data_IF_536318832934
#
_entry.id   IF_536318832934
#
_cell.length_a   1.000
_cell.length_b   1.000
_cell.length_c   1.000
_cell.angle_alpha   90.00
_cell.angle_beta   90.00
_cell.angle_gamma   90.00
#
_symmetry.space_group_name_H-M   'P 1'
#
loop_
_entity.id
_entity.type
_entity.pdbx_description
1 polymer ?
#
# COMPACT_ATOMS: atom_id res chain seq x y z
N UNK A 1 71.98 -1.29 68.94
CA UNK A 1 71.02 -2.44 68.43
C UNK A 1 69.57 -2.19 69.12
N UNK A 2 69.14 -1.41 67.78
CA UNK A 2 67.38 -1.74 67.49
C UNK A 2 67.43 -1.08 66.13
N UNK A 3 66.85 -2.29 65.32
CA UNK A 3 65.86 -2.17 64.25
C UNK A 3 64.67 -1.25 64.24
N UNK A 4 64.63 -0.04 63.14
CA UNK A 4 63.84 0.55 62.48
C UNK A 4 63.57 0.06 61.02
N UNK A 5 61.78 -0.64 61.28
CA UNK A 5 61.36 -1.05 59.98
C UNK A 5 61.10 -0.10 59.01
N UNK A 6 61.17 -0.48 57.62
CA UNK A 6 60.18 0.25 56.57
C UNK A 6 59.50 0.15 56.36
N UNK A 7 58.22 1.50 56.18
CA UNK A 7 56.92 1.61 55.98
C UNK A 7 56.35 1.38 54.41
N UNK A 8 56.33 0.40 53.93
CA UNK A 8 55.30 0.76 52.54
C UNK A 8 54.59 1.19 52.73
N UNK A 9 54.06 2.03 51.68
CA UNK A 9 53.04 3.01 51.07
C UNK A 9 52.15 2.57 49.98
N UNK A 10 51.19 1.64 50.12
CA UNK A 10 50.42 1.00 49.33
C UNK A 10 49.78 2.25 48.59
N UNK A 11 49.62 1.95 47.13
CA UNK A 11 49.04 3.11 46.69
C UNK A 11 47.78 1.92 46.12
N UNK A 12 46.85 2.22 46.06
CA UNK A 12 45.23 1.72 45.46
C UNK A 12 44.87 2.18 44.74
N UNK A 13 45.02 1.53 43.36
CA UNK A 13 44.24 2.31 42.45
C UNK A 13 42.68 2.10 42.03
N UNK A 14 42.18 2.90 42.37
CA UNK A 14 40.80 2.91 42.24
C UNK A 14 40.43 2.62 40.44
N UNK A 15 40.20 1.58 40.11
CA UNK A 15 39.60 1.42 38.83
C UNK A 15 38.11 1.80 38.28
N UNK A 16 38.00 2.56 37.82
CA UNK A 16 36.61 3.30 37.14
C UNK A 16 36.51 2.48 36.45
N UNK A 17 35.70 1.72 35.75
CA UNK A 17 34.57 0.81 35.10
C UNK A 17 33.84 1.75 34.36
N UNK A 18 34.16 2.60 33.52
CA UNK A 18 32.88 3.52 32.50
C UNK A 18 32.77 2.19 32.04
N UNK A 19 31.27 1.77 32.30
CA UNK A 19 30.56 0.72 31.49
C UNK A 19 29.98 1.71 30.02
N UNK A 20 31.03 1.20 29.00
CA UNK A 20 30.22 1.80 27.62
C UNK A 20 28.48 0.75 27.47
N UNK A 21 27.32 1.57 27.60
CA UNK A 21 26.08 1.00 27.39
C UNK A 21 26.04 1.62 25.58
N UNK A 22 26.33 0.61 24.47
CA UNK A 22 26.20 0.75 23.59
C UNK A 22 24.81 0.94 23.94
N UNK A 23 23.96 1.63 22.78
CA UNK A 23 22.40 1.82 22.74
C UNK A 23 22.27 0.78 21.73
N UNK A 24 21.25 -0.21 22.19
CA UNK A 24 20.72 -1.22 21.00
C UNK A 24 19.80 -0.55 20.16
N UNK A 25 20.50 -0.51 19.00
CA UNK A 25 19.36 -0.15 18.32
C UNK A 25 17.89 -0.66 18.44
N UNK A 26 17.09 0.32 18.48
CA UNK A 26 15.89 0.24 18.74
C UNK A 26 15.26 -0.71 17.82
N UNK A 27 14.91 -2.29 17.72
CA UNK A 27 14.68 -2.72 16.56
C UNK A 27 13.19 -2.50 16.36
N UNK A 28 13.08 -1.61 15.05
CA UNK A 28 11.91 -0.98 14.51
C UNK A 28 10.97 -2.69 14.70
N UNK A 29 9.05 -2.63 15.33
CA UNK A 29 8.49 -3.31 15.55
C UNK A 29 8.12 -3.97 14.30
N UNK A 30 8.34 -5.44 13.79
CA UNK A 30 7.75 -5.72 12.63
C UNK A 30 6.09 -5.33 12.16
N UNK A 31 6.11 -4.95 10.68
CA UNK A 31 4.88 -4.66 10.38
C UNK A 31 3.77 -5.66 10.54
N UNK A 32 4.12 -7.16 10.80
CA UNK A 32 3.26 -8.17 11.21
C UNK A 32 3.45 -8.45 13.00
N UNK A 33 1.77 -8.98 13.36
CA UNK A 33 0.87 -9.15 12.73
C UNK A 33 -0.20 -8.19 11.69
N UNK A 34 -0.52 -8.65 11.05
CA UNK A 34 -1.21 -7.39 10.23
C UNK A 34 -2.95 -7.55 9.81
N UNK A 35 -3.95 -7.12 10.46
CA UNK A 35 -5.51 -7.32 9.91
C UNK A 35 -5.74 -7.36 8.41
N UNK A 36 -6.19 -8.03 8.09
CA UNK A 36 -6.80 -8.14 6.75
C UNK A 36 -7.88 -8.82 6.35
N UNK A 37 -8.50 -8.71 4.92
CA UNK A 37 -9.70 -9.09 4.66
C UNK A 37 -9.61 -10.22 3.89
N UNK A 38 -9.78 -10.84 3.65
CA UNK A 38 -9.47 -12.04 2.87
C UNK A 38 -11.12 -12.23 2.30
N UNK A 39 -11.43 -13.24 0.96
CA UNK A 39 -12.46 -13.73 0.52
C UNK A 39 -12.55 -15.13 -0.07
N UNK A 40 -13.71 -15.36 0.20
CA UNK A 40 -14.33 -17.13 0.17
C UNK A 40 -15.32 -16.78 -1.24
N UNK A 41 -15.47 -17.47 -1.78
CA UNK A 41 -14.12 -18.72 -2.59
C UNK A 41 -12.98 -16.90 -3.00
N UNK A 42 -11.67 -17.59 -3.49
CA UNK A 42 -10.92 -16.63 -3.38
C UNK A 42 -11.53 -16.03 -5.19
N UNK A 43 -10.99 -14.31 -5.24
CA UNK A 43 -10.92 -14.20 -6.67
C UNK A 43 -12.32 -13.22 -6.54
N UNK A 44 -13.47 -13.81 -5.68
CA UNK A 44 -14.89 -13.13 -5.72
C UNK A 44 -15.16 -12.50 -4.89
N UNK A 45 -14.94 -10.82 -5.40
CA UNK A 45 -14.95 -9.83 -4.48
C UNK A 45 -16.53 -9.42 -4.23
N UNK A 46 -17.45 -10.34 -4.60
CA UNK A 46 -18.67 -10.14 -4.27
C UNK A 46 -18.88 -11.33 -2.71
N UNK A 47 -18.22 -12.51 -2.99
CA UNK A 47 -17.57 -13.42 -2.09
C UNK A 47 -17.61 -12.99 -0.53
N UNK A 48 -17.78 -13.98 0.88
CA UNK A 48 -18.04 -13.91 1.73
C UNK A 48 -16.59 -13.39 2.80
N UNK A 49 -16.71 -12.20 3.16
CA UNK A 49 -15.35 -11.41 3.90
C UNK A 49 -14.94 -12.46 5.31
N UNK A 50 -13.54 -12.39 5.00
CA UNK A 50 -12.94 -13.47 6.23
C UNK A 50 -11.77 -12.58 7.05
N UNK A 51 -12.03 -12.08 8.20
CA UNK A 51 -11.15 -11.16 8.93
C UNK A 51 -9.86 -12.26 9.73
N UNK A 52 -8.57 -12.34 9.39
CA UNK A 52 -7.64 -12.48 9.52
C UNK A 52 -6.50 -11.75 10.24
N UNK A 53 -5.17 -12.33 10.79
CA UNK A 53 -4.21 -11.77 11.13
C UNK A 53 -2.76 -12.37 9.79
N UNK A 54 -2.60 -11.62 9.24
CA UNK A 54 -1.58 -11.87 8.04
C UNK A 54 -0.35 -11.61 8.97
N UNK A 55 0.30 -12.86 9.00
CA UNK A 55 2.12 -13.00 9.19
C UNK A 55 2.05 -13.57 7.72
N UNK A 56 3.41 -13.34 7.61
CA UNK A 56 4.68 -13.35 6.60
C UNK A 56 5.33 -14.59 7.01
N UNK A 57 5.85 -15.43 6.58
CA UNK A 57 7.24 -16.56 6.69
C UNK A 57 8.13 -15.24 6.73
N UNK A 58 9.04 -15.89 7.80
CA UNK A 58 10.82 -15.38 8.38
C UNK A 58 11.62 -14.93 7.13
N UNK A 59 12.07 -15.84 6.47
CA UNK A 59 12.63 -16.13 5.64
C UNK A 59 12.12 -16.53 3.84
N UNK A 60 12.59 -16.68 2.79
CA UNK A 60 13.12 -17.24 2.17
C UNK A 60 13.34 -18.42 1.93
N UNK A 61 12.92 -19.71 1.51
CA UNK A 61 13.42 -20.88 0.79
C UNK A 61 14.75 -20.89 0.49
N UNK A 62 14.81 -20.05 -0.73
CA UNK A 62 16.04 -19.53 -1.31
C UNK A 62 16.19 -18.01 -1.89
N UNK A 63 16.91 -17.41 -2.43
CA UNK A 63 17.13 -16.35 -3.53
C UNK A 63 15.77 -16.81 -4.82
N UNK A 64 14.80 -16.57 -4.36
CA UNK A 64 13.91 -15.89 -5.30
C UNK A 64 14.31 -14.98 -6.20
N UNK A 65 13.98 -15.49 -7.81
CA UNK A 65 13.99 -14.15 -8.81
C UNK A 65 12.65 -13.30 -8.70
N UNK A 66 12.29 -12.16 -8.28
CA UNK A 66 10.77 -11.71 -8.22
C UNK A 66 10.82 -10.72 -9.45
N UNK A 67 10.28 -11.06 -10.48
CA UNK A 67 9.82 -9.43 -11.66
C UNK A 67 8.74 -8.85 -10.79
N UNK A 68 9.06 -7.72 -10.64
CA UNK A 68 7.73 -6.38 -10.25
C UNK A 68 7.55 -5.20 -11.16
N UNK A 69 6.30 -5.45 -11.89
CA UNK A 69 6.03 -4.50 -12.95
C UNK A 69 4.84 -3.47 -12.50
N UNK A 70 5.40 -2.11 -12.52
CA UNK A 70 4.24 -0.84 -12.01
C UNK A 70 3.65 0.16 -13.23
N UNK A 71 3.15 0.61 -13.04
CA UNK A 71 2.01 1.62 -13.73
C UNK A 71 2.96 2.32 -14.17
N UNK A 72 3.58 3.26 -13.10
CA UNK A 72 4.85 4.54 -12.81
C UNK A 72 5.30 4.90 -11.40
N UNK A 73 6.56 5.49 -11.60
CA UNK A 73 6.43 5.92 -10.26
C UNK A 73 6.47 7.49 -9.57
N UNK A 74 5.09 8.27 -10.21
CA UNK A 74 5.00 9.26 -10.08
C UNK A 74 4.24 10.05 -8.76
N UNK A 75 3.85 9.49 -8.31
CA UNK A 75 3.13 9.69 -6.73
C UNK A 75 3.75 9.04 -5.94
N UNK A 76 3.02 9.38 -4.70
CA UNK A 76 3.71 8.69 -3.24
C UNK A 76 2.82 7.27 -3.25
N UNK A 77 1.75 7.25 -3.70
CA UNK A 77 1.10 6.17 -3.58
C UNK A 77 2.31 5.37 -3.89
N UNK A 78 2.68 5.09 -5.41
CA UNK A 78 3.46 3.94 -5.95
C UNK A 78 4.74 3.94 -5.49
N UNK A 79 4.92 5.27 -5.13
CA UNK A 79 6.37 5.46 -4.17
C UNK A 79 6.51 4.40 -3.02
N UNK A 80 5.00 4.30 -2.09
CA UNK A 80 5.07 3.79 -0.92
C UNK A 80 4.68 2.33 -1.00
N UNK A 81 4.10 1.63 -2.40
CA UNK A 81 3.98 0.62 -3.00
C UNK A 81 5.46 -0.19 -3.07
N UNK A 82 5.99 0.69 -3.53
CA UNK A 82 7.35 0.21 -4.31
C UNK A 82 8.61 0.10 -2.82
N UNK A 83 8.37 0.93 -1.66
CA UNK A 83 9.32 0.71 -0.06
C UNK A 83 8.16 -0.25 0.20
N UNK A 84 7.13 -0.45 -0.22
CA UNK A 84 6.63 -2.04 1.03
C UNK A 84 7.50 -3.36 0.23
N UNK A 85 7.51 -3.63 -1.63
CA UNK A 85 8.20 -4.91 -1.88
C UNK A 85 9.47 -4.63 -1.50
N UNK A 86 10.12 -3.79 -2.05
CA UNK A 86 11.50 -3.41 -1.55
C UNK A 86 12.00 -3.78 -0.14
N UNK A 87 11.07 -3.11 0.32
CA UNK A 87 11.38 -3.87 2.26
C UNK A 87 11.28 -5.03 2.59
N UNK A 88 10.49 -5.72 1.97
CA UNK A 88 9.83 -6.95 2.40
C UNK A 88 10.78 -7.92 1.46
N UNK A 89 11.48 -7.50 0.05
CA UNK A 89 11.82 -8.51 -0.51
C UNK A 89 13.54 -8.21 -0.33
N UNK A 90 13.40 -7.41 0.52
CA UNK A 90 14.97 -7.53 1.82
C UNK A 90 15.30 -8.27 2.63
N UNK A 91 13.97 -8.39 3.63
CA UNK A 91 13.69 -9.05 4.58
C UNK A 91 14.00 -10.60 4.61
N UNK A 92 13.46 -11.06 3.18
CA UNK A 92 12.87 -12.50 2.81
C UNK A 92 14.03 -12.74 2.04
N UNK A 93 15.34 -12.10 2.00
CA UNK A 93 16.22 -12.33 1.02
C UNK A 93 16.19 -12.53 -0.12
N UNK A 94 15.15 -12.30 -0.90
CA UNK A 94 14.60 -12.67 -2.67
C UNK A 94 15.83 -11.37 -3.20
N UNK A 95 15.36 -12.35 -4.18
CA UNK A 95 15.97 -11.04 -5.59
C UNK A 95 14.84 -10.06 -6.31
N UNK A 96 14.95 -9.08 -6.67
CA UNK A 96 13.76 -8.58 -7.27
C UNK A 96 14.49 -7.76 -8.25
N UNK A 97 13.45 -7.53 -9.18
CA UNK A 97 14.05 -6.72 -10.73
C UNK A 97 12.76 -6.31 -10.73
N UNK A 98 12.76 -4.43 -10.58
CA UNK A 98 11.34 -3.65 -10.27
C UNK A 98 11.53 -2.86 -12.01
N UNK A 99 10.51 -2.59 -12.36
CA UNK A 99 9.95 -1.71 -13.86
C UNK A 99 9.10 -1.41 -13.60
N UNK A 100 9.06 -0.26 -14.59
CA UNK A 100 7.84 0.81 -14.25
C UNK A 100 7.83 1.43 -15.94
N UNK A 101 6.13 1.64 -15.86
CA UNK A 101 5.66 1.70 -17.47
C UNK A 101 6.02 3.13 -18.04
N UNK A 102 6.05 4.25 -16.35
CA UNK A 102 5.93 5.52 -17.16
C UNK A 102 4.73 5.96 -17.17
N UNK A 103 3.50 5.43 -17.01
CA UNK A 103 2.33 5.91 -16.97
C UNK A 103 1.12 4.35 -17.71
N UNK A 104 -0.16 5.58 -17.09
CA UNK A 104 -1.44 3.97 -17.04
C UNK A 104 -1.49 4.22 -18.70
N UNK A 105 -0.69 4.59 -19.61
CA UNK A 105 -1.16 5.10 -21.25
C UNK A 105 -0.05 4.15 -21.65
N UNK A 106 0.73 3.83 -21.17
CA UNK A 106 2.01 3.05 -21.61
C UNK A 106 1.77 1.65 -21.39
N UNK A 107 0.64 0.92 -21.81
CA UNK A 107 0.94 -0.51 -21.57
C UNK A 107 1.83 -1.19 -22.49
N UNK A 108 1.47 -0.90 -23.91
CA UNK A 108 2.61 -2.07 -24.66
C UNK A 108 3.77 -2.11 -24.50
N UNK A 109 4.41 -1.14 -23.42
CA UNK A 109 6.01 -0.91 -22.45
C UNK A 109 5.88 -1.80 -21.85
N UNK A 110 4.37 -1.70 -20.78
CA UNK A 110 4.37 -2.67 -19.40
C UNK A 110 4.46 -4.17 -19.80
N UNK A 111 4.10 -4.54 -20.82
CA UNK A 111 3.87 -5.77 -21.31
C UNK A 111 5.16 -6.17 -22.28
N UNK A 112 5.87 -5.12 -22.91
CA UNK A 112 8.12 -6.11 -22.97
C UNK A 112 8.60 -5.78 -21.59
N UNK A 113 8.35 -4.60 -21.33
CA UNK A 113 9.05 -5.19 -19.93
C UNK A 113 8.93 -6.25 -18.78
N UNK A 114 7.54 -7.04 -18.84
CA UNK A 114 7.50 -8.05 -18.39
C UNK A 114 7.93 -9.24 -18.90
N UNK A 115 7.77 -9.02 -20.62
CA UNK A 115 8.51 -10.59 -21.11
C UNK A 115 9.77 -10.04 -20.99
N UNK A 116 10.67 -8.96 -20.80
CA UNK A 116 12.44 -9.42 -20.70
C UNK A 116 12.45 -9.95 -19.25
N UNK A 117 11.76 -9.58 -18.44
CA UNK A 117 11.82 -10.05 -17.09
C UNK A 117 11.47 -11.39 -16.75
N UNK A 118 10.82 -11.69 -17.32
CA UNK A 118 10.67 -13.39 -17.70
C UNK A 118 11.68 -14.24 -18.17
N UNK A 119 12.19 -13.40 -19.44
CA UNK A 119 12.98 -14.13 -20.41
C UNK A 119 14.43 -13.92 -19.40
N UNK A 120 14.65 -12.72 -18.82
CA UNK A 120 15.70 -13.06 -17.58
C UNK A 120 15.43 -14.02 -16.08
N UNK A 121 14.69 -15.18 -16.25
CA UNK A 121 14.49 -16.15 -15.41
C UNK A 121 13.71 -15.58 -14.55
N UNK A 122 12.53 -14.91 -14.54
CA UNK A 122 11.78 -14.75 -13.32
C UNK A 122 11.08 -15.94 -12.65
N UNK A 123 10.81 -16.34 -11.21
CA UNK A 123 10.22 -17.15 -10.55
C UNK A 123 8.91 -16.80 -10.07
N UNK A 124 8.35 -15.63 -10.22
CA UNK A 124 7.18 -14.94 -9.90
C UNK A 124 7.37 -13.63 -10.73
N UNK A 125 6.22 -12.95 -11.10
CA UNK A 125 5.58 -11.83 -11.64
C UNK A 125 4.68 -11.29 -10.98
N UNK A 126 5.02 -10.01 -10.19
CA UNK A 126 3.94 -8.94 -9.20
C UNK A 126 3.86 -7.87 -10.37
N UNK A 127 2.16 -8.19 -10.84
CA UNK A 127 1.55 -6.98 -11.39
C UNK A 127 0.98 -5.81 -10.59
N UNK A 128 1.33 -4.59 -10.48
CA UNK A 128 0.44 -3.03 -10.51
C UNK A 128 -0.09 -3.23 -11.68
N UNK A 129 -1.34 -3.65 -12.50
CA UNK A 129 -1.39 -3.38 -14.02
C UNK A 129 -1.90 -2.00 -14.24
N UNK A 130 -1.53 -1.37 -15.69
CA UNK A 130 -2.44 -0.62 -16.39
C UNK A 130 -3.93 -0.67 -16.54
N UNK A 131 -4.35 -1.85 -17.28
CA UNK A 131 -5.80 -2.18 -17.57
C UNK A 131 -6.05 -3.72 -16.74
N UNK A 132 -7.25 -3.63 -16.81
CA UNK A 132 -7.75 -4.41 -15.57
C UNK A 132 -7.55 -6.06 -16.90
N UNK A 133 -8.15 -5.96 -18.33
CA UNK A 133 -7.86 -6.95 -19.08
C UNK A 133 -6.65 -6.95 -20.26
N UNK A 134 -5.87 -6.21 -20.36
CA UNK A 134 -4.66 -5.75 -21.31
C UNK A 134 -3.63 -6.60 -21.08
N UNK A 135 -3.31 -7.21 -19.85
CA UNK A 135 -2.24 -8.20 -20.07
C UNK A 135 -2.81 -9.62 -19.46
N UNK A 136 -3.74 -9.87 -20.07
CA UNK A 136 -4.44 -10.98 -20.06
C UNK A 136 -3.88 -12.29 -20.77
N UNK A 137 -3.48 -12.23 -22.16
CA UNK A 137 -2.75 -12.84 -23.08
C UNK A 137 -1.23 -13.21 -22.41
N UNK A 138 -0.53 -12.25 -21.89
CA UNK A 138 0.61 -12.55 -21.48
C UNK A 138 0.51 -13.33 -20.25
N UNK A 139 -0.47 -13.01 -19.39
CA UNK A 139 -0.19 -14.17 -17.91
C UNK A 139 -0.40 -15.29 -18.18
N UNK A 140 -0.95 -15.72 -19.41
CA UNK A 140 -1.64 -17.27 -20.15
C UNK A 140 -0.50 -17.50 -20.36
N UNK A 141 0.40 -16.66 -21.40
CA UNK A 141 2.16 -17.34 -21.49
C UNK A 141 2.81 -17.26 -19.93
N UNK A 142 2.71 -16.43 -19.32
CA UNK A 142 3.57 -16.64 -18.01
C UNK A 142 3.33 -17.79 -17.26
N UNK A 143 2.11 -18.12 -17.23
CA UNK A 143 1.69 -19.48 -16.10
C UNK A 143 1.35 -20.45 -16.98
N UNK A 144 1.59 -20.48 -18.41
CA UNK A 144 1.88 -21.39 -19.12
C UNK A 144 3.64 -22.00 -18.93
N UNK A 145 4.22 -21.34 -18.57
CA UNK A 145 5.70 -21.60 -18.45
C UNK A 145 5.71 -21.95 -16.67
N UNK A 146 4.53 -22.51 -15.84
CA UNK A 146 4.68 -22.84 -14.79
C UNK A 146 5.38 -21.48 -13.71
N UNK A 147 5.07 -19.93 -14.10
CA UNK A 147 5.65 -18.81 -13.42
C UNK A 147 4.17 -18.21 -12.58
N UNK A 148 4.17 -18.40 -11.59
CA UNK A 148 3.28 -17.79 -10.76
C UNK A 148 2.93 -16.24 -10.91
N UNK A 149 1.76 -15.93 -11.25
CA UNK A 149 1.75 -14.14 -11.44
C UNK A 149 1.11 -13.79 -10.22
N UNK A 150 0.83 -12.45 -9.10
CA UNK A 150 0.67 -12.00 -8.63
C UNK A 150 0.05 -10.65 -9.13
N UNK A 151 -1.77 -10.43 -8.35
CA UNK A 151 -1.96 -8.83 -8.87
C UNK A 151 -1.88 -7.98 -7.27
N UNK A 152 -1.62 -6.77 -7.64
CA UNK A 152 -1.22 -6.13 -6.67
C UNK A 152 -1.82 -4.65 -6.52
N UNK A 153 -3.01 -4.37 -6.08
CA UNK A 153 -3.47 -2.88 -6.14
C UNK A 153 -4.54 -2.74 -6.95
N UNK A 154 -4.53 -2.63 -8.31
CA UNK A 154 -5.67 -1.86 -9.40
C UNK A 154 -6.52 -3.44 -9.53
N UNK A 155 -6.35 -4.81 -9.99
CA UNK A 155 -7.14 -5.79 -10.18
C UNK A 155 -6.59 -5.70 -11.33
N UNK A 156 -6.72 -7.17 -11.85
CA UNK A 156 -6.59 -8.13 -13.24
C UNK A 156 -7.55 -8.95 -12.97
N UNK A 157 -8.56 -9.06 -14.70
CA UNK A 157 -9.67 -9.87 -14.78
C UNK A 157 -8.84 -11.34 -15.30
N UNK A 158 -8.02 -12.05 -14.67
CA UNK A 158 -7.77 -13.41 -15.78
C UNK A 158 -7.96 -14.57 -14.46
N UNK A 159 -8.45 -15.35 -14.61
CA UNK A 159 -8.69 -17.05 -14.11
C UNK A 159 -7.18 -17.51 -13.72
N UNK A 160 -6.21 -16.72 -14.24
CA UNK A 160 -4.54 -17.43 -14.08
C UNK A 160 -3.54 -16.74 -12.68
N UNK A 161 -4.29 -16.37 -12.49
CA UNK A 161 -3.66 -15.26 -10.97
C UNK A 161 -3.77 -16.56 -10.38
N UNK A 162 -2.31 -16.82 -9.52
CA UNK A 162 -2.09 -17.25 -8.44
C UNK A 162 -2.24 -16.39 -7.24
N UNK A 163 -2.45 -15.01 -6.92
CA UNK A 163 -2.57 -14.40 -5.97
C UNK A 163 -3.20 -13.32 -5.76
N UNK A 164 -3.80 -11.84 -5.32
CA UNK A 164 -4.41 -11.11 -5.31
C UNK A 164 -3.88 -10.24 -4.46
N UNK A 165 -2.95 -8.71 -3.85
CA UNK A 165 -2.90 -8.56 -2.57
C UNK A 165 -3.35 -6.80 -3.11
N UNK A 166 -4.46 -6.49 -2.62
CA UNK A 166 -5.47 -5.04 -3.19
C UNK A 166 -6.54 -4.80 -2.00
N UNK A 167 -6.91 -3.81 -2.40
CA UNK A 167 -8.31 -3.78 -1.81
C UNK A 167 -9.49 -2.97 -2.60
N UNK A 168 -10.90 -2.66 -2.25
CA UNK A 168 -11.68 -2.54 -2.94
C UNK A 168 -11.96 -0.68 -2.65
N UNK A 169 -12.26 -0.15 -3.76
CA UNK A 169 -12.32 1.39 -3.68
C UNK A 169 -13.58 1.36 -3.00
N UNK A 170 -14.84 0.67 -3.89
CA UNK A 170 -16.00 1.08 -3.26
C UNK A 170 -15.83 0.92 -1.35
N UNK A 171 -15.15 -0.28 -1.28
CA UNK A 171 -15.10 -0.25 0.42
C UNK A 171 -14.63 1.02 0.95
N UNK A 172 -13.53 1.56 0.61
CA UNK A 172 -12.72 2.77 1.05
C UNK A 172 -13.68 3.98 0.57
N UNK A 173 -14.31 3.97 -0.65
CA UNK A 173 -15.21 5.38 -0.26
C UNK A 173 -16.09 5.02 0.94
N UNK A 174 -16.80 3.72 1.17
CA UNK A 174 -18.30 3.42 1.91
C UNK A 174 -17.69 3.67 3.61
N UNK A 175 -15.85 3.56 3.79
CA UNK A 175 -15.21 4.14 4.92
C UNK A 175 -15.74 4.68 5.10
N UNK A 176 -14.93 6.13 4.35
CA UNK A 176 -14.86 7.55 4.58
C UNK A 176 -16.25 7.85 4.82
N UNK A 177 -17.30 7.52 4.42
CA UNK A 177 -18.93 7.78 4.37
C UNK A 177 -19.39 7.26 5.61
N UNK A 178 -18.32 6.04 6.01
CA UNK A 178 -19.23 5.62 7.39
C UNK A 178 -18.98 6.27 8.64
N UNK A 179 -17.38 7.29 8.23
CA UNK A 179 -16.59 8.15 9.22
C UNK A 179 -17.61 9.12 9.92
N UNK A 180 -18.37 9.96 8.71
CA UNK A 180 -18.87 10.95 8.76
C UNK A 180 -20.85 10.55 9.13
N UNK A 181 -21.24 9.75 8.81
CA UNK A 181 -22.27 9.07 8.86
C UNK A 181 -22.17 8.42 10.60
N UNK A 182 -21.16 8.35 11.45
CA UNK A 182 -21.09 7.94 13.29
C UNK A 182 -20.69 9.37 13.74
N UNK A 183 -20.65 10.28 13.04
CA UNK A 183 -20.99 11.67 13.67
C UNK A 183 -21.58 12.52 13.29
N UNK A 184 -22.34 11.91 12.21
CA UNK A 184 -23.66 13.21 11.91
C UNK A 184 -24.51 11.76 11.62
N UNK A 185 -25.02 11.16 12.53
CA UNK A 185 -26.35 9.91 12.12
C UNK A 185 -27.64 10.53 11.95
N UNK A 186 -28.40 9.71 11.04
CA UNK A 186 -29.63 10.12 10.64
C UNK A 186 -30.58 11.09 11.71
N UNK A 187 -31.04 12.20 11.59
CA UNK A 187 -31.37 13.06 12.73
C UNK A 187 -30.94 14.23 13.27
N UNK A 188 -29.70 13.89 13.56
CA UNK A 188 -28.45 14.52 13.73
C UNK A 188 -29.08 15.90 12.70
N UNK A 189 -28.28 17.07 13.49
CA UNK A 189 -28.19 18.89 12.51
C UNK A 189 -27.62 18.13 11.39
N UNK A 190 -28.27 18.48 10.16
CA UNK A 190 -27.59 18.22 8.69
C UNK A 190 -25.97 18.94 9.39
N UNK A 191 -24.99 18.38 7.92
CA UNK A 191 -23.55 18.75 7.64
C UNK A 191 -23.33 19.00 6.32
N UNK A 192 -22.78 19.76 5.72
CA UNK A 192 -22.68 20.21 4.29
C UNK A 192 -21.09 19.45 3.61
N UNK A 193 -20.88 18.87 2.71
CA UNK A 193 -20.05 17.96 2.69
C UNK A 193 -19.56 18.47 1.31
N UNK A 194 -18.55 18.94 0.64
CA UNK A 194 -18.00 18.56 -0.85
C UNK A 194 -16.67 17.54 -0.80
N UNK A 195 -17.11 16.84 -1.97
CA UNK A 195 -16.65 15.59 -2.44
C UNK A 195 -15.51 15.68 -3.78
N UNK A 196 -14.40 15.07 -3.53
CA UNK A 196 -13.47 14.97 -4.35
C UNK A 196 -12.64 13.75 -5.19
N UNK A 197 -13.64 12.99 -5.95
CA UNK A 197 -13.36 11.58 -5.78
C UNK A 197 -12.01 11.07 -6.90
N UNK A 198 -11.40 12.25 -7.49
CA UNK A 198 -10.53 12.41 -8.07
C UNK A 198 -10.63 12.13 -9.69
N UNK A 199 -10.45 11.84 -11.28
CA UNK A 199 -10.30 12.05 -12.45
C UNK A 199 -11.80 11.35 -12.77
N UNK A 200 -12.68 11.95 -13.54
CA UNK A 200 -13.79 11.38 -13.98
C UNK A 200 -13.78 10.41 -14.99
N UNK A 201 -14.50 8.90 -14.75
CA UNK A 201 -14.49 7.87 -15.80
C UNK A 201 -13.28 7.22 -15.34
N UNK A 202 -12.50 6.98 -14.08
CA UNK A 202 -11.62 6.36 -14.21
C UNK A 202 -12.28 5.29 -12.62
N UNK A 203 -11.99 3.84 -13.09
CA UNK A 203 -13.16 2.36 -12.20
C UNK A 203 -13.20 2.81 -10.78
N UNK A 204 -11.85 3.41 -10.43
CA UNK A 204 -11.53 3.49 -9.02
C UNK A 204 -12.12 4.50 -8.49
N UNK A 205 -12.59 5.25 -9.13
CA UNK A 205 -13.03 6.54 -9.15
C UNK A 205 -14.33 6.39 -8.81
N UNK A 206 -15.18 6.14 -10.03
CA UNK A 206 -16.20 5.36 -10.15
C UNK A 206 -16.76 4.43 -9.06
N UNK A 207 -15.74 3.92 -8.84
CA UNK A 207 -16.72 2.46 -7.54
C UNK A 207 -16.55 3.23 -6.15
N UNK A 208 -15.69 4.14 -5.82
CA UNK A 208 -14.99 4.65 -4.60
C UNK A 208 -16.35 5.86 -4.54
N UNK A 209 -16.72 6.55 -5.45
CA UNK A 209 -17.46 7.89 -5.20
C UNK A 209 -19.20 7.07 -5.06
N UNK A 210 -19.37 5.87 -5.71
CA UNK A 210 -20.36 5.21 -5.29
C UNK A 210 -20.69 4.58 -3.39
N UNK A 211 -19.28 3.60 -3.58
CA UNK A 211 -19.21 3.80 -2.05
C UNK A 211 -19.35 4.79 -1.03
N UNK A 212 -18.92 5.89 -1.27
CA UNK A 212 -19.48 7.39 -0.63
C UNK A 212 -20.55 7.61 -0.33
N UNK A 213 -21.12 7.94 -1.49
CA UNK A 213 -22.76 8.13 -1.66
C UNK A 213 -23.22 7.54 -1.11
N UNK A 214 -23.55 5.88 -1.36
CA UNK A 214 -23.93 5.12 -0.83
C UNK A 214 -24.30 5.07 0.99
N UNK A 215 -23.52 5.61 1.47
CA UNK A 215 -22.78 5.54 2.82
C UNK A 215 -23.68 6.81 3.67
N UNK A 216 -22.73 8.04 3.18
CA UNK A 216 -23.61 9.18 3.49
C UNK A 216 -24.90 9.23 3.34
N UNK A 217 -25.69 8.98 2.48
CA UNK A 217 -27.18 9.01 2.44
C UNK A 217 -28.14 8.08 3.74
N UNK A 218 -27.18 7.33 4.69
CA UNK A 218 -27.59 7.25 5.97
C UNK A 218 -27.65 8.10 7.08
N UNK A 219 -26.47 8.59 7.11
CA UNK A 219 -26.49 10.15 7.89
C UNK A 219 -27.09 11.21 7.49
N UNK A 220 -27.03 12.73 8.85
CA UNK A 220 -27.51 13.37 8.47
C UNK A 220 -26.44 14.37 7.80
N UNK A 221 -26.18 14.09 6.65
CA UNK A 221 -25.24 14.59 5.36
C UNK A 221 -26.01 14.97 4.14
N UNK A 222 -25.61 16.03 3.76
CA UNK A 222 -25.79 16.99 2.57
C UNK A 222 -24.19 17.02 1.63
N UNK A 223 -24.61 16.47 0.52
CA UNK A 223 -22.87 16.30 -0.53
C UNK A 223 -23.47 17.67 -1.22
N UNK A 224 -23.00 18.81 -1.08
CA UNK A 224 -23.10 19.87 -1.63
C UNK A 224 -22.43 20.37 -3.17
N UNK A 225 -21.38 19.62 -3.37
CA UNK A 225 -20.22 19.63 -4.38
C UNK A 225 -19.64 18.42 -4.42
N UNK A 226 -20.08 17.64 -5.45
CA UNK A 226 -18.80 16.74 -5.72
C UNK A 226 -18.19 17.06 -7.55
N UNK A 227 -16.05 17.16 -7.51
CA UNK A 227 -15.84 18.17 -8.23
C UNK A 227 -14.60 16.81 -8.47
N UNK A 228 -15.09 16.68 -9.63
CA UNK A 228 -13.77 15.35 -10.45
C UNK A 228 -12.40 16.46 -11.02
N UNK A 229 -11.42 15.65 -10.50
CA UNK A 229 -9.78 15.98 -11.63
C UNK A 229 -8.37 14.95 -11.53
N UNK A 230 -8.14 15.47 -12.42
CA UNK A 230 -6.54 14.55 -11.99
C UNK A 230 -5.97 14.27 -10.52
N UNK A 231 -4.98 13.70 -10.42
CA UNK A 231 -4.67 13.05 -8.86
C UNK A 231 -3.12 14.41 -8.59
N UNK A 232 -2.76 15.20 -9.40
CA UNK A 232 -1.94 16.31 -9.32
C UNK A 232 -2.28 17.17 -8.29
N UNK A 233 -1.48 17.10 -7.69
CA UNK A 233 -1.62 18.59 -5.92
C UNK A 233 -1.98 19.77 -6.59
N UNK A 234 -2.00 20.28 -7.77
CA UNK A 234 -1.97 21.79 -7.87
C UNK A 234 -3.63 21.59 -8.37
N UNK A 235 -4.02 20.01 -9.08
CA UNK A 235 -5.13 20.24 -10.14
C UNK A 235 -5.80 20.34 -8.62
N UNK A 236 -6.48 19.49 -7.85
CA UNK A 236 -6.95 19.35 -6.70
C UNK A 236 -7.07 20.66 -5.97
N UNK A 237 -6.00 20.84 -5.50
CA UNK A 237 -5.77 22.00 -4.70
C UNK A 237 -6.57 23.35 -5.22
N UNK A 238 -6.52 23.42 -6.55
CA UNK A 238 -7.73 24.52 -7.04
C UNK A 238 -9.32 24.34 -7.24
N UNK A 239 -9.56 22.52 -6.83
CA UNK A 239 -10.74 22.60 -6.83
C UNK A 239 -11.32 23.07 -5.38
N UNK A 240 -10.38 22.43 -4.43
CA UNK A 240 -10.91 22.93 -2.63
C UNK A 240 -10.72 24.48 -2.96
N UNK A 241 -9.89 25.49 -3.26
CA UNK A 241 -10.41 26.57 -3.41
C UNK A 241 -11.30 27.15 -3.87
N UNK A 242 -11.83 26.54 -5.12
CA UNK A 242 -13.20 27.27 -5.94
C UNK A 242 -14.50 26.59 -5.29
N UNK A 243 -14.33 25.65 -4.68
CA UNK A 243 -15.40 24.85 -3.53
C UNK A 243 -15.80 26.25 -2.19
N UNK A 244 -14.55 26.46 -1.70
CA UNK A 244 -14.47 27.48 -0.35
C UNK A 244 -15.06 28.29 -0.92
N UNK A 245 -14.87 28.77 -1.80
CA UNK A 245 -15.41 30.40 -2.50
C UNK A 245 -16.37 29.93 -2.60
N UNK A 246 -17.23 28.94 -3.05
CA UNK A 246 -18.66 29.03 -4.07
C UNK A 246 -19.31 28.36 -2.48
N UNK A 247 -18.76 27.56 -1.44
CA UNK A 247 -19.82 26.97 -0.69
C UNK A 247 -18.89 27.78 0.71
N UNK A 248 -18.63 29.06 1.69
CA UNK A 248 -18.03 29.37 2.42
C UNK A 248 -18.89 29.14 4.15
N UNK A 249 -19.80 27.87 3.91
CA UNK A 249 -20.00 27.36 5.02
C UNK A 249 -20.28 25.74 4.73
N UNK A 250 -19.08 25.45 4.44
CA UNK A 250 -18.61 23.91 4.69
C UNK A 250 -18.30 23.50 5.76
N UNK A 251 -18.70 21.94 5.71
CA UNK A 251 -17.84 21.56 7.30
C UNK A 251 -17.02 20.54 7.00
N UNK A 252 -17.06 19.96 5.49
CA UNK A 252 -15.99 18.99 5.32
C UNK A 252 -15.80 19.16 3.65
#
# INVERSE_FOLDING_TARGET
MKRHGRLVVGFVLLALAVGLVAPAPAQDKPWWPFPVEDRDPPFNMEGKKLKKDYIPIDHAAKKWNMCVSFPHMKDAYWIAVDYGVVSESRRLGVKMQLVEAGGYTNLAKQVSQIEDCVAQGANAVIIGAISETGLNKLIDEITGKGIPVIDVINGINSPKLAAKSLVSFAEMGYQAGEYLVKKHPKGAKPVKVAWFPGPPGAGWVVAGNKGFTDSVARGAIEVVSTKYGDTGKEIQLKLVEDVLQAYPNIDY
#
